data_IF_623641686147
#
_entry.id   IF_623641686147
#
_cell.length_a   1.000
_cell.length_b   1.000
_cell.length_c   1.000
_cell.angle_alpha   90.00
_cell.angle_beta   90.00
_cell.angle_gamma   90.00
#
_symmetry.space_group_name_H-M   'P 1'
#
loop_
_entity.id
_entity.type
_entity.pdbx_description
1 polymer ?
#
# COMPACT_ATOMS: atom_id res chain seq x y z
N UNK A 1 15.93 -21.03 13.98
CA UNK A 1 14.07 -21.35 13.80
C UNK A 1 13.97 -20.04 15.65
N UNK A 2 13.77 -18.84 15.14
CA UNK A 2 13.64 -17.75 16.02
C UNK A 2 12.23 -17.88 16.96
N UNK A 3 12.30 -19.03 17.83
CA UNK A 3 10.85 -18.33 18.96
C UNK A 3 10.39 -17.18 19.03
N UNK A 4 9.79 -16.21 18.05
CA UNK A 4 9.75 -14.70 18.52
C UNK A 4 8.38 -14.20 19.57
N UNK A 5 9.46 -14.97 20.70
CA UNK A 5 8.50 -14.14 21.37
C UNK A 5 7.91 -12.86 21.92
N UNK A 6 7.21 -12.82 21.25
CA UNK A 6 5.90 -11.56 20.81
C UNK A 6 5.39 -11.05 21.94
N UNK A 7 5.77 -9.71 21.66
CA UNK A 7 5.38 -8.98 23.31
C UNK A 7 3.78 -8.76 23.22
N UNK A 8 3.27 -8.59 24.88
CA UNK A 8 1.81 -7.85 24.31
C UNK A 8 1.41 -6.52 23.32
N UNK A 9 2.80 -5.63 23.69
CA UNK A 9 2.90 -4.67 22.83
C UNK A 9 2.79 -5.13 21.41
N UNK A 10 3.68 -5.75 21.07
CA UNK A 10 3.76 -6.42 19.36
C UNK A 10 2.73 -6.40 18.82
N UNK A 11 1.75 -6.99 19.86
CA UNK A 11 0.17 -8.10 18.95
C UNK A 11 -0.75 -6.53 19.13
N UNK A 12 -0.43 -5.66 20.36
CA UNK A 12 -1.51 -4.53 20.00
C UNK A 12 -1.02 -3.74 18.67
N UNK A 13 0.06 -3.39 18.43
CA UNK A 13 0.90 -2.72 17.65
C UNK A 13 0.16 -3.31 16.36
N UNK A 14 0.34 -4.70 16.22
CA UNK A 14 -0.47 -5.44 14.79
C UNK A 14 -1.63 -5.08 14.90
N UNK A 15 -2.80 -4.91 15.77
CA UNK A 15 -3.98 -4.73 15.87
C UNK A 15 -4.40 -3.56 16.08
N UNK A 16 -3.87 -2.45 16.11
CA UNK A 16 -3.62 -0.81 16.01
C UNK A 16 -3.43 -0.56 14.69
N UNK A 17 -2.19 -1.22 14.02
CA UNK A 17 -2.10 -1.32 12.43
C UNK A 17 -2.97 -1.12 11.80
N UNK A 18 -3.49 -2.43 11.95
CA UNK A 18 -4.96 -3.22 10.87
C UNK A 18 -5.92 -1.90 11.46
N UNK A 19 -6.59 -1.87 12.18
CA UNK A 19 -7.61 -0.89 12.53
C UNK A 19 -7.25 0.37 11.47
N UNK A 20 -6.38 1.17 11.59
CA UNK A 20 -5.79 2.18 11.40
C UNK A 20 -5.78 2.06 9.64
N UNK A 21 -5.35 0.90 9.25
CA UNK A 21 -4.95 0.36 7.99
C UNK A 21 -6.41 0.43 7.43
N UNK A 22 -7.30 -0.28 8.41
CA UNK A 22 -8.41 -0.35 7.76
C UNK A 22 -9.49 0.90 7.20
N UNK A 23 -9.25 2.02 7.61
CA UNK A 23 -10.03 3.12 6.89
C UNK A 23 -9.97 2.85 5.97
N UNK A 24 -11.09 3.24 4.82
CA UNK A 24 -11.15 3.57 3.40
C UNK A 24 -11.20 4.61 3.00
N UNK A 25 -10.22 5.32 3.17
CA UNK A 25 -10.16 6.62 2.77
C UNK A 25 -10.82 7.26 1.49
N UNK A 26 -9.92 6.79 0.71
CA UNK A 26 -10.89 6.79 -1.00
C UNK A 26 -12.59 6.44 -0.78
N UNK A 27 -12.98 5.69 -0.64
CA UNK A 27 -14.41 5.61 -0.66
C UNK A 27 -15.18 6.67 0.38
N UNK A 28 -14.28 6.89 1.78
CA UNK A 28 -15.03 7.93 2.05
C UNK A 28 -14.91 9.25 2.24
N UNK A 29 -13.73 9.80 1.22
CA UNK A 29 -13.57 11.08 0.68
C UNK A 29 -14.66 11.09 -0.39
N UNK A 30 -15.07 9.94 -1.43
CA UNK A 30 -15.85 9.95 -2.72
C UNK A 30 -17.68 10.20 -2.20
N UNK A 31 -17.37 9.45 -1.49
CA UNK A 31 -18.77 9.69 -0.48
C UNK A 31 -19.40 10.48 -0.11
N UNK A 32 -18.08 11.86 0.61
CA UNK A 32 -18.56 13.05 1.46
C UNK A 32 -18.60 13.97 0.24
N UNK A 33 -17.76 14.17 -1.18
CA UNK A 33 -18.02 14.94 -1.91
C UNK A 33 -19.13 14.52 -3.12
N UNK A 34 -19.85 14.06 -2.84
CA UNK A 34 -20.85 13.70 -3.34
C UNK A 34 -20.78 12.69 -5.09
N UNK A 35 -19.69 12.19 -4.90
CA UNK A 35 -19.18 11.09 -6.35
C UNK A 35 -19.52 9.53 -6.25
N UNK A 36 -20.35 9.29 -5.42
CA UNK A 36 -20.83 8.13 -4.88
C UNK A 36 -19.97 6.98 -4.70
N UNK A 37 -20.26 6.04 -4.76
CA UNK A 37 -19.86 4.87 -4.28
C UNK A 37 -18.14 4.38 -5.48
N UNK A 38 -17.08 4.79 -4.64
CA UNK A 38 -16.12 4.67 -5.75
C UNK A 38 -15.81 3.00 -6.28
N UNK A 39 -17.03 1.86 -5.65
CA UNK A 39 -16.47 0.22 -5.91
C UNK A 39 -17.24 0.11 -7.20
N UNK A 40 -18.33 1.30 -7.33
CA UNK A 40 -19.31 1.47 -8.96
C UNK A 40 -18.59 1.90 -10.01
N UNK A 41 -17.43 2.66 -9.96
CA UNK A 41 -16.83 3.22 -10.63
C UNK A 41 -15.54 2.88 -10.88
N UNK A 42 -14.66 2.38 -12.47
CA UNK A 42 -13.93 2.09 -13.05
C UNK A 42 -13.37 0.77 -12.96
N UNK A 43 -12.25 0.48 -12.09
CA UNK A 43 -12.07 -0.91 -11.63
C UNK A 43 -12.91 -1.24 -10.15
N UNK A 44 -13.74 -0.39 -9.65
CA UNK A 44 -14.15 -1.37 -8.10
C UNK A 44 -12.59 -0.39 -7.33
N UNK A 45 -11.64 -0.93 -7.46
CA UNK A 45 -10.90 -0.39 -6.49
C UNK A 45 -11.39 0.84 -5.66
N UNK A 46 -11.20 0.77 -4.45
CA UNK A 46 -10.89 1.77 -3.50
C UNK A 46 -9.74 2.75 -3.23
N UNK A 47 -8.81 2.67 -3.76
CA UNK A 47 -7.42 3.55 -4.09
C UNK A 47 -7.59 4.98 -5.07
N UNK A 48 -6.63 5.88 -5.16
CA UNK A 48 -6.30 6.69 -5.39
C UNK A 48 -5.89 6.85 -6.70
N UNK A 49 -5.94 5.78 -7.52
CA UNK A 49 -5.92 5.36 -9.28
C UNK A 49 -7.08 5.12 -9.65
N UNK A 50 -8.66 4.80 -8.87
CA UNK A 50 -9.59 4.98 -9.04
C UNK A 50 -10.32 6.03 -8.75
N UNK A 51 -10.06 6.85 -7.83
CA UNK A 51 -10.57 8.00 -7.67
C UNK A 51 -10.28 9.03 -8.62
N UNK A 52 -8.89 9.13 -9.29
CA UNK A 52 -8.49 9.88 -10.48
C UNK A 52 -9.45 9.84 -11.70
N UNK A 53 -10.44 8.72 -11.63
CA UNK A 53 -11.32 8.36 -12.73
C UNK A 53 -12.55 8.79 -12.47
N UNK A 54 -12.64 9.42 -11.09
CA UNK A 54 -13.59 10.65 -10.97
C UNK A 54 -13.67 12.09 -12.25
N UNK A 55 -12.59 12.09 -12.21
CA UNK A 55 -11.99 13.38 -12.76
C UNK A 55 -11.20 14.36 -11.80
N UNK A 56 -11.45 13.88 -10.51
CA UNK A 56 -11.05 14.98 -9.59
C UNK A 56 -10.14 15.04 -8.94
N UNK A 57 -8.70 15.19 -9.30
CA UNK A 57 -7.16 15.57 -8.77
C UNK A 57 -7.17 15.35 -7.25
N UNK A 58 -7.52 16.74 -6.82
CA UNK A 58 -7.31 17.01 -5.76
C UNK A 58 -7.84 15.42 -4.93
N UNK A 59 -9.04 15.14 -5.11
CA UNK A 59 -9.54 14.03 -3.90
C UNK A 59 -8.75 12.61 -4.08
N UNK A 60 -8.12 12.19 -5.38
CA UNK A 60 -7.26 11.34 -5.55
C UNK A 60 -5.96 11.63 -5.01
N UNK A 61 -5.20 13.09 -5.06
CA UNK A 61 -4.20 13.15 -3.95
C UNK A 61 -4.21 12.98 -2.42
N UNK A 62 -5.77 13.27 -2.30
CA UNK A 62 -5.48 13.31 -1.04
C UNK A 62 -5.90 11.90 -0.68
N UNK A 63 -6.55 11.35 -1.58
CA UNK A 63 -6.84 9.59 -1.21
C UNK A 63 -5.30 8.51 -0.73
N UNK A 64 -4.23 9.28 -1.79
CA UNK A 64 -3.06 8.70 -1.66
C UNK A 64 -2.39 9.51 -0.59
N UNK A 65 -2.40 10.28 0.17
CA UNK A 65 -1.41 11.15 0.98
C UNK A 65 -2.24 10.05 2.15
N UNK A 66 -3.44 10.30 2.53
CA UNK A 66 -4.16 9.61 3.76
C UNK A 66 -4.09 8.07 3.78
N UNK A 67 -4.01 7.17 2.64
CA UNK A 67 -3.35 5.95 2.91
C UNK A 67 -2.02 5.44 3.29
N UNK A 68 -1.50 6.49 2.48
CA UNK A 68 0.25 6.09 2.56
C UNK A 68 0.36 6.76 4.18
N UNK A 69 -0.23 8.08 4.77
CA UNK A 69 0.42 7.96 6.24
C UNK A 69 -0.57 7.40 7.30
N UNK A 70 -1.84 6.75 7.04
CA UNK A 70 -2.06 5.16 7.71
C UNK A 70 -0.77 4.61 7.81
N UNK A 71 0.23 4.13 7.04
CA UNK A 71 1.09 3.24 7.09
C UNK A 71 1.97 3.85 7.94
N UNK A 72 2.36 5.16 7.64
CA UNK A 72 3.61 5.80 8.32
C UNK A 72 3.19 5.87 9.95
N UNK A 73 1.72 6.32 9.92
CA UNK A 73 1.12 6.38 11.62
C UNK A 73 1.41 5.09 12.51
N UNK A 74 0.72 4.13 11.62
CA UNK A 74 1.00 2.81 12.20
C UNK A 74 2.23 1.82 12.78
N UNK A 75 3.43 2.62 12.02
CA UNK A 75 4.69 2.27 12.48
C UNK A 75 5.32 3.21 13.15
N UNK A 76 4.66 4.37 12.98
CA UNK A 76 5.93 5.34 14.40
C UNK A 76 5.02 5.00 15.51
N UNK A 77 3.81 4.89 15.99
CA UNK A 77 2.81 4.20 16.92
C UNK A 77 3.79 3.14 17.43
N UNK A 78 3.83 1.92 16.47
CA UNK A 78 4.35 0.48 16.77
C UNK A 78 5.62 0.89 17.05
N UNK A 79 6.43 1.75 17.00
CA UNK A 79 8.45 2.51 16.95
C UNK A 79 8.35 2.93 18.80
N UNK A 80 7.58 3.27 19.16
CA UNK A 80 7.22 3.93 20.43
C UNK A 80 7.26 2.67 21.79
N UNK A 81 7.05 1.55 20.84
CA UNK A 81 7.20 0.27 21.85
C UNK A 81 8.28 -1.09 21.41
N UNK A 82 8.76 -0.80 20.30
CA UNK A 82 9.91 -1.35 20.02
C UNK A 82 10.21 -1.31 18.17
N UNK A 83 11.57 -2.18 17.91
CA UNK A 83 11.48 -2.23 16.61
C UNK A 83 10.42 -3.46 15.66
N UNK A 84 10.27 -4.39 16.72
CA UNK A 84 9.36 -5.78 15.96
C UNK A 84 8.03 -4.66 16.25
N UNK A 85 7.63 -4.00 17.01
CA UNK A 85 6.30 -3.70 17.42
C UNK A 85 6.00 -2.63 15.97
N UNK A 86 6.77 -1.65 15.71
CA UNK A 86 7.00 -0.69 14.20
C UNK A 86 6.73 -1.75 12.91
N UNK A 87 7.46 -2.99 13.23
CA UNK A 87 7.49 -4.15 11.60
C UNK A 87 6.11 -4.54 11.94
N UNK A 88 5.27 -5.04 13.03
CA UNK A 88 4.14 -5.63 13.25
C UNK A 88 2.99 -4.40 12.83
N UNK A 89 3.02 -3.11 13.47
CA UNK A 89 2.15 -2.29 13.04
C UNK A 89 1.95 -1.93 11.77
N UNK A 90 3.13 -1.78 10.66
CA UNK A 90 3.44 -1.59 9.56
C UNK A 90 2.62 -2.82 8.66
N UNK A 91 2.82 -4.06 9.23
CA UNK A 91 2.38 -5.20 8.51
C UNK A 91 0.58 -5.18 8.79
N UNK A 92 0.27 -4.98 10.35
CA UNK A 92 -1.10 -4.44 10.21
C UNK A 92 -1.76 -3.70 9.68
N UNK A 93 -1.25 -2.34 9.25
CA UNK A 93 -2.00 -1.28 8.72
C UNK A 93 -1.82 -1.90 7.04
N UNK A 94 -1.06 -2.44 6.30
CA UNK A 94 -1.22 -2.94 5.13
C UNK A 94 -2.15 -4.35 5.27
N UNK A 95 -2.21 -4.94 6.06
CA UNK A 95 -3.49 -6.09 6.11
C UNK A 95 -4.78 -5.17 6.07
N UNK A 96 -5.00 -4.44 6.95
CA UNK A 96 -6.09 -3.85 7.33
C UNK A 96 -6.38 -2.71 5.78
N UNK A 97 -5.76 -2.47 5.11
CA UNK A 97 -5.85 -1.93 3.88
C UNK A 97 -6.53 -2.98 2.62
N UNK A 98 -5.82 -3.74 2.68
CA UNK A 98 -6.09 -5.20 1.91
C UNK A 98 -7.34 -5.58 2.45
N UNK A 99 -7.68 -5.87 3.67
CA UNK A 99 -8.78 -6.55 3.74
C UNK A 99 -9.47 -6.00 5.46
N UNK A 100 -10.11 -4.74 4.93
CA UNK A 100 -10.39 -3.68 5.87
C UNK A 100 -12.03 -4.68 6.24
N UNK A 101 -12.34 -5.00 7.62
CA UNK A 101 -13.40 -5.56 8.09
C UNK A 101 -14.56 -4.82 7.90
N UNK A 102 -14.99 -3.20 7.76
CA UNK A 102 -15.97 -3.25 7.60
C UNK A 102 -16.40 -3.15 6.16
N UNK A 103 -15.40 -3.69 5.03
CA UNK A 103 -15.76 -3.80 3.61
C UNK A 103 -16.10 -5.11 3.00
N UNK A 104 -16.27 -5.76 4.45
CA UNK A 104 -16.06 -7.95 4.00
C UNK A 104 -14.87 -8.08 3.37
N UNK A 105 -13.50 -7.41 3.85
CA UNK A 105 -12.32 -7.75 3.24
C UNK A 105 -12.17 -7.43 2.36
N UNK A 106 -12.60 -6.68 1.58
CA UNK A 106 -12.27 -6.28 0.06
C UNK A 106 -12.13 -4.83 0.21
N UNK A 107 -10.65 -4.72 0.28
CA UNK A 107 -9.94 -3.54 0.90
C UNK A 107 -8.94 -3.20 -0.86
N UNK A 108 -8.59 -2.02 -0.37
CA UNK A 108 -7.29 -1.63 -1.90
C UNK A 108 -6.30 -2.95 -1.99
N UNK A 109 -5.29 -2.36 -2.97
CA UNK A 109 -3.94 -3.15 -3.52
C UNK A 109 -2.84 -2.77 -2.53
N UNK A 110 -3.01 -1.78 -2.11
CA UNK A 110 -2.03 -1.44 -0.70
C UNK A 110 -1.08 -0.81 -1.35
N UNK A 111 -0.35 -0.16 -2.00
CA UNK A 111 0.73 0.72 -2.90
C UNK A 111 0.92 1.88 -1.92
N UNK A 112 -0.08 2.54 -1.46
CA UNK A 112 0.21 3.62 -1.01
C UNK A 112 0.60 3.81 0.36
N UNK A 113 0.19 2.25 1.09
CA UNK A 113 0.44 2.05 2.33
C UNK A 113 1.31 1.40 2.44
N UNK A 114 1.98 0.52 1.39
CA UNK A 114 3.11 0.26 1.15
C UNK A 114 4.34 1.12 1.47
N UNK A 115 4.26 2.34 0.68
CA UNK A 115 4.79 3.61 0.39
C UNK A 115 5.24 4.07 2.28
N UNK A 116 3.76 4.05 2.95
CA UNK A 116 4.15 4.20 3.77
C UNK A 116 4.46 3.75 5.33
N UNK A 117 4.34 2.25 5.04
CA UNK A 117 5.06 1.77 5.62
C UNK A 117 7.00 1.75 5.94
N UNK A 118 7.07 1.90 4.50
CA UNK A 118 8.12 2.20 3.91
C UNK A 118 8.75 3.72 4.62
N UNK A 119 8.16 4.61 4.50
CA UNK A 119 8.71 5.90 4.39
C UNK A 119 8.62 5.80 6.48
N UNK A 120 7.55 5.30 7.29
CA UNK A 120 8.26 4.89 8.72
C UNK A 120 9.10 4.13 9.25
N UNK A 121 9.79 3.42 8.32
CA UNK A 121 10.53 1.81 8.71
C UNK A 121 12.06 2.39 8.24
N UNK A 122 12.08 2.89 7.12
CA UNK A 122 13.32 3.08 6.15
C UNK A 122 12.63 4.22 4.86
N UNK A 123 12.64 5.61 5.34
CA UNK A 123 12.20 6.60 4.22
C UNK A 123 13.06 6.40 3.13
N UNK A 124 14.87 6.07 3.02
CA UNK A 124 15.77 5.70 2.01
C UNK A 124 14.88 5.09 0.90
N UNK A 125 14.32 3.93 1.50
CA UNK A 125 13.65 2.57 0.58
C UNK A 125 12.15 3.66 -0.10
N UNK A 126 11.46 3.85 0.58
CA UNK A 126 10.05 4.38 0.47
C UNK A 126 10.67 5.15 -1.45
N UNK A 127 11.89 6.29 -1.09
CA UNK A 127 12.31 7.20 -2.27
C UNK A 127 13.22 6.52 -3.34
N UNK A 128 13.67 5.52 -3.36
CA UNK A 128 13.75 4.46 -4.36
C UNK A 128 12.76 3.67 -4.81
N UNK A 129 11.66 3.62 -4.26
CA UNK A 129 10.37 2.93 -4.76
C UNK A 129 9.93 4.22 -5.38
N UNK A 130 9.49 5.04 -5.20
CA UNK A 130 9.26 6.33 -5.97
C UNK A 130 9.87 6.60 -6.93
N UNK A 131 11.30 6.55 -6.78
CA UNK A 131 12.30 6.64 -8.36
C UNK A 131 11.81 5.75 -9.67
N UNK A 132 11.57 4.18 -8.96
CA UNK A 132 11.38 3.42 -9.93
C UNK A 132 10.35 3.50 -10.35
N UNK A 133 9.32 3.32 -9.69
CA UNK A 133 7.74 3.48 -9.56
C UNK A 133 7.49 4.70 -10.71
N UNK A 134 8.05 6.19 -10.65
CA UNK A 134 7.76 7.32 -11.86
C UNK A 134 8.78 6.82 -12.78
N UNK A 135 10.05 6.30 -12.84
CA UNK A 135 11.16 5.87 -14.21
C UNK A 135 9.63 4.71 -15.29
N UNK A 136 9.30 4.07 -14.06
CA UNK A 136 8.29 2.86 -14.83
C UNK A 136 6.99 3.67 -15.67
N UNK A 137 6.63 4.59 -14.74
CA UNK A 137 5.21 5.28 -15.16
C UNK A 137 5.52 5.81 -15.82
N UNK A 138 6.55 6.85 -16.43
CA UNK A 138 6.68 7.89 -17.83
C UNK A 138 7.04 6.58 -18.94
N UNK A 139 7.92 5.69 -19.02
CA UNK A 139 8.22 5.25 -19.94
C UNK A 139 6.63 3.90 -20.79
N UNK A 140 6.39 3.23 -19.44
CA UNK A 140 5.14 2.57 -19.67
C UNK A 140 3.79 3.33 -19.93
N UNK A 141 3.85 4.18 -19.04
CA UNK A 141 2.06 4.60 -18.54
C UNK A 141 1.25 3.39 -17.94
N UNK A 142 2.00 2.34 -17.39
CA UNK A 142 0.87 1.62 -16.54
C UNK A 142 1.60 1.98 -15.03
N UNK A 143 0.41 2.25 -14.56
CA UNK A 143 0.45 2.35 -13.01
C UNK A 143 0.56 1.27 -12.29
N UNK A 144 0.21 0.01 -12.95
CA UNK A 144 0.13 -1.28 -12.25
C UNK A 144 1.40 -1.89 -12.06
N UNK A 145 2.16 -1.73 -13.33
CA UNK A 145 3.04 -2.42 -13.73
C UNK A 145 4.67 -1.53 -13.09
N UNK A 146 4.35 -0.42 -12.55
CA UNK A 146 5.45 0.57 -12.03
C UNK A 146 5.17 0.06 -10.78
N UNK A 147 4.21 0.08 -9.85
CA UNK A 147 3.90 -0.47 -8.61
C UNK A 147 4.51 -1.91 -8.33
N UNK A 148 4.24 -2.70 -9.39
CA UNK A 148 4.81 -4.61 -9.44
C UNK A 148 6.31 -4.02 -9.54
N UNK A 149 7.10 -3.25 -10.26
CA UNK A 149 8.32 -3.61 -10.49
C UNK A 149 9.20 -2.44 -9.67
N UNK A 150 8.30 -1.31 -8.75
CA UNK A 150 9.25 -0.91 -7.46
C UNK A 150 8.74 -2.20 -6.03
N UNK A 151 7.80 -3.02 -6.45
CA UNK A 151 7.63 -3.36 -4.94
C UNK A 151 8.39 -4.47 -5.06
N UNK A 152 8.58 -4.82 -6.09
CA UNK A 152 9.76 -6.48 -6.24
C UNK A 152 10.95 -5.95 -5.94
N UNK A 153 11.77 -4.94 -6.44
CA UNK A 153 13.20 -4.45 -5.82
C UNK A 153 13.33 -3.70 -4.57
N UNK A 154 12.12 -3.78 -3.55
CA UNK A 154 12.15 -3.17 -2.70
C UNK A 154 12.85 -3.89 -1.63
N UNK A 155 12.44 -5.30 -1.60
CA UNK A 155 12.81 -6.07 -0.16
C UNK A 155 14.44 -6.72 -0.66
N UNK A 156 15.04 -6.32 -2.29
CA UNK A 156 16.58 -6.73 -2.26
C UNK A 156 17.11 -5.50 -2.42
N UNK A 157 16.88 -4.54 -2.08
CA UNK A 157 17.43 -3.28 -1.94
C UNK A 157 17.41 -3.20 -0.26
N UNK A 158 16.79 -3.56 0.39
CA UNK A 158 16.44 -3.84 1.89
C UNK A 158 17.58 -4.68 2.28
N UNK A 159 17.77 -5.87 1.57
CA UNK A 159 18.70 -7.09 1.93
C UNK A 159 19.79 -6.11 1.63
N UNK A 160 20.29 -5.42 0.51
CA UNK A 160 21.56 -5.29 -0.27
C UNK A 160 22.12 -4.24 0.94
N UNK A 161 21.53 -3.28 1.37
CA UNK A 161 21.54 -2.49 2.31
C UNK A 161 21.38 -3.03 4.03
N UNK A 162 21.58 -3.99 3.87
CA UNK A 162 21.45 -4.57 5.32
C UNK A 162 20.48 -4.34 6.20
N UNK A 163 19.60 -4.28 5.80
CA UNK A 163 18.30 -4.69 6.66
C UNK A 163 17.65 -5.69 6.63
N UNK A 164 17.63 -6.88 6.71
CA UNK A 164 17.09 -8.22 6.62
C UNK A 164 15.73 -8.34 6.75
N UNK A 165 15.40 -7.96 8.17
CA UNK A 165 14.33 -7.88 8.90
C UNK A 165 13.37 -6.71 8.40
N UNK A 166 13.50 -6.22 7.57
CA UNK A 166 12.46 -5.11 6.87
C UNK A 166 12.34 -5.94 5.47
N UNK A 167 13.61 -6.57 5.33
CA UNK A 167 13.72 -7.56 3.98
C UNK A 167 12.53 -8.82 3.43
N UNK A 168 12.66 -9.30 4.70
CA UNK A 168 11.87 -10.10 4.75
C UNK A 168 9.95 -9.83 5.55
N UNK A 169 9.74 -8.99 5.94
CA UNK A 169 8.30 -8.24 5.84
C UNK A 169 7.82 -7.68 4.30
N UNK A 170 9.46 -7.22 4.02
CA UNK A 170 8.47 -6.18 2.45
C UNK A 170 9.00 -7.56 1.29
N UNK A 171 9.23 -8.67 1.48
CA UNK A 171 8.55 -9.68 0.40
C UNK A 171 7.40 -10.52 0.86
N UNK A 172 6.82 -10.26 2.12
CA UNK A 172 5.26 -10.55 2.13
C UNK A 172 4.26 -10.01 2.18
N UNK A 173 4.77 -8.57 2.41
CA UNK A 173 4.15 -6.97 1.46
C UNK A 173 4.04 -7.22 0.09
N UNK A 174 5.31 -7.48 -0.85
CA UNK A 174 5.47 -7.61 -2.22
C UNK A 174 4.55 -8.84 -2.58
N UNK A 175 4.56 -10.19 -2.36
CA UNK A 175 3.48 -11.13 -2.14
C UNK A 175 2.22 -10.76 -2.14
N UNK A 176 1.67 -10.16 -1.14
CA UNK A 176 0.19 -9.76 -1.18
C UNK A 176 0.13 -8.42 -1.94
N UNK A 177 0.68 -8.11 -2.85
CA UNK A 177 0.30 -6.69 -3.04
C UNK A 177 0.61 -7.44 -4.74
N UNK A 178 1.69 -8.45 -5.26
CA UNK A 178 1.03 -9.03 -6.68
C UNK A 178 -0.06 -10.16 -6.55
N UNK A 179 -0.39 -10.36 -5.05
CA UNK A 179 -2.07 -10.98 -5.36
C UNK A 179 -2.78 -10.55 -5.50
N UNK A 180 -3.11 -9.21 -5.25
CA UNK A 180 -4.19 -8.01 -5.21
C UNK A 180 -4.01 -7.57 -6.72
N UNK A 181 -2.96 -7.80 -7.26
CA UNK A 181 -2.48 -6.98 -8.85
C UNK A 181 -2.56 -8.23 -9.62
N UNK A 182 -3.35 -9.44 -9.51
CA UNK A 182 -3.26 -10.26 -10.31
C UNK A 182 -4.33 -9.76 -11.74
N UNK A 183 -5.39 -9.32 -11.57
CA UNK A 183 -6.44 -8.59 -12.46
C UNK A 183 -5.27 -7.81 -13.66
N UNK A 184 -4.69 -7.07 -12.82
CA UNK A 184 -3.90 -5.99 -13.58
C UNK A 184 -2.96 -6.89 -14.25
N UNK A 185 -2.02 -7.73 -13.77
CA UNK A 185 -1.07 -8.44 -14.28
C UNK A 185 -1.75 -9.35 -15.22
N UNK A 186 -3.02 -10.19 -15.25
CA UNK A 186 -3.64 -10.75 -16.74
C UNK A 186 -3.50 -9.40 -17.98
N UNK A 187 -4.27 -8.43 -17.46
CA UNK A 187 -4.23 -7.12 -18.34
C UNK A 187 -3.17 -7.03 -19.11
N UNK A 188 -1.95 -6.78 -18.27
CA UNK A 188 -1.02 -6.38 -18.32
C UNK A 188 -0.03 -7.80 -19.66
N UNK A 189 -0.33 -8.76 -19.69
CA UNK A 189 -0.21 -9.72 -20.39
C UNK A 189 -0.88 -9.99 -21.79
N UNK A 190 -2.46 -9.60 -21.89
CA UNK A 190 -2.82 -9.76 -22.71
C UNK A 190 -2.85 -8.15 -23.84
N UNK A 191 -2.22 -7.28 -22.77
CA UNK A 191 -2.04 -5.74 -23.81
C UNK A 191 -3.84 -4.52 -23.36
N UNK A 192 -3.97 -5.27 -22.75
CA UNK A 192 -5.44 -4.55 -22.35
C UNK A 192 -5.42 -3.42 -20.86
N UNK A 193 -4.65 -3.95 -20.08
CA UNK A 193 -4.45 -2.66 -19.11
C UNK A 193 -4.48 -1.38 -19.39
N UNK A 194 -5.54 -0.45 -18.66
CA UNK A 194 -5.24 0.81 -19.24
C UNK A 194 -4.27 1.47 -18.81
N UNK A 195 -3.72 2.78 -19.32
CA UNK A 195 -2.27 3.58 -19.28
C UNK A 195 -2.85 4.52 -18.84
N UNK A 196 -2.07 5.12 -18.19
CA UNK A 196 -2.53 6.63 -17.00
C UNK A 196 -2.67 7.87 -18.07
N UNK A 197 -3.32 7.89 -18.09
CA UNK A 197 -3.87 9.90 -18.81
C UNK A 197 -5.11 9.00 -20.38
N UNK A 198 -5.03 7.71 -20.36
CA UNK A 198 -5.80 7.56 -21.61
C UNK A 198 -7.27 7.80 -20.63
N UNK A 199 -8.39 7.90 -21.90
CA UNK A 199 -9.68 8.61 -22.04
C UNK A 199 -10.47 6.86 -22.21
#
# INVERSE_FOLDING_TARGET
>A
MLAADWSLYDLLALALGYLLGSIPFGLILTRLTGHGDLRDIGSGNIGATNVLRTGNKPLAALTLLLDLLKGTAAVLVGARFGPDAAILGGLGAFLGHLFPVWLGFRGGKGVATYIGVLIGLFWPAAVVFCLIWLATAVTTRYSSLSALIAAFVTPLFLWWFGHPALASLFVVLTLLLFWKHSENIKRLQTGTEGKIGAK
#
